data_IF_148784970111
#
_entry.id   IF_148784970111
#
_cell.length_a   1.000
_cell.length_b   1.000
_cell.length_c   1.000
_cell.angle_alpha   90.00
_cell.angle_beta   90.00
_cell.angle_gamma   90.00
#
_symmetry.space_group_name_H-M   'P 1'
#
loop_
_entity.id
_entity.type
_entity.pdbx_description
1 polymer ?
#
# COMPACT_ATOMS: atom_id res chain seq x y z
N UNK A 1 8.27 25.33 38.69
CA UNK A 1 7.17 25.17 37.53
C UNK A 1 7.08 26.28 36.41
N UNK A 2 7.61 25.89 34.94
CA UNK A 2 7.40 26.39 34.10
C UNK A 2 6.56 25.41 33.37
N UNK A 3 6.02 25.54 33.34
CA UNK A 3 4.67 25.02 32.04
C UNK A 3 4.93 25.87 30.98
N UNK A 4 5.52 24.60 30.12
CA UNK A 4 5.73 24.93 28.41
C UNK A 4 3.85 25.15 27.94
N UNK A 5 3.18 26.15 27.60
CA UNK A 5 2.28 26.06 26.58
C UNK A 5 2.43 26.02 25.65
N UNK A 6 1.62 24.83 24.83
CA UNK A 6 2.00 24.16 23.04
C UNK A 6 2.61 25.44 22.40
N UNK A 7 3.44 24.57 21.84
CA UNK A 7 4.43 25.67 20.57
C UNK A 7 3.16 25.81 19.60
N UNK A 8 3.25 27.16 18.72
CA UNK A 8 2.81 27.08 17.70
C UNK A 8 2.84 26.69 16.64
N UNK A 9 2.35 25.52 15.81
CA UNK A 9 2.62 24.77 14.74
C UNK A 9 3.05 25.98 13.70
N UNK A 10 4.26 25.90 13.29
CA UNK A 10 4.92 26.66 12.11
C UNK A 10 4.08 26.54 10.70
N UNK A 11 4.20 27.55 9.68
CA UNK A 11 3.09 27.33 8.55
C UNK A 11 3.72 26.22 7.91
N UNK A 12 5.15 26.07 7.71
CA UNK A 12 5.47 24.91 7.09
C UNK A 12 4.94 23.62 7.40
N UNK A 13 5.05 23.85 8.70
CA UNK A 13 4.42 22.58 9.19
C UNK A 13 3.23 22.46 9.13
N UNK A 14 2.13 23.25 8.96
CA UNK A 14 1.14 22.88 8.29
C UNK A 14 0.99 22.71 6.97
N UNK A 15 1.81 22.96 6.18
CA UNK A 15 1.58 22.97 4.49
C UNK A 15 2.09 21.30 4.59
N UNK A 16 2.52 20.68 5.34
CA UNK A 16 3.54 19.62 5.65
C UNK A 16 2.21 18.54 5.98
N UNK A 17 1.57 18.96 6.48
CA UNK A 17 0.45 18.03 7.10
C UNK A 17 -0.20 17.79 5.72
N UNK A 18 -0.78 18.24 4.58
CA UNK A 18 -1.50 18.41 3.82
C UNK A 18 -3.01 18.54 3.83
N UNK A 19 -3.62 18.30 2.74
CA UNK A 19 -5.54 18.15 2.99
C UNK A 19 -5.25 16.75 3.94
N UNK A 20 -6.31 17.38 4.91
CA UNK A 20 -6.88 16.20 5.62
C UNK A 20 -7.03 14.65 5.19
N UNK A 21 -6.86 14.62 4.45
CA UNK A 21 -7.05 12.76 3.89
C UNK A 21 -7.02 11.94 4.20
N UNK A 22 -8.43 11.64 4.75
CA UNK A 22 -8.32 10.20 5.99
C UNK A 22 -7.41 9.41 6.35
N UNK A 23 -6.44 9.59 7.09
CA UNK A 23 -4.93 8.83 7.14
C UNK A 23 -5.66 7.40 8.12
N UNK A 24 -6.55 7.61 8.36
CA UNK A 24 -7.38 6.05 9.30
C UNK A 24 -7.69 5.04 7.53
N UNK A 25 -8.11 5.38 6.21
CA UNK A 25 -7.42 4.44 5.62
C UNK A 25 -6.70 4.38 4.88
N UNK A 26 -5.41 4.47 4.81
CA UNK A 26 -4.23 3.96 4.46
C UNK A 26 -3.69 3.00 5.94
N UNK A 27 -3.82 3.45 6.94
CA UNK A 27 -3.83 2.80 8.21
C UNK A 27 -4.57 1.63 8.13
N UNK A 28 -5.83 1.72 7.85
CA UNK A 28 -6.66 0.48 7.63
C UNK A 28 -5.63 -0.55 6.45
N UNK A 29 -5.54 -0.23 5.46
CA UNK A 29 -4.53 -0.80 4.12
C UNK A 29 -3.21 -1.53 4.88
N UNK A 30 -2.26 -1.01 6.30
CA UNK A 30 -1.68 -1.36 6.55
C UNK A 30 -1.63 -2.66 7.71
N UNK A 31 -2.24 -2.08 8.09
CA UNK A 31 -3.18 -2.89 9.30
C UNK A 31 -3.42 -4.67 8.50
N UNK A 32 -3.95 -4.60 7.48
CA UNK A 32 -4.47 -5.76 6.37
C UNK A 32 -2.91 -6.16 5.98
N UNK A 33 -2.03 -5.32 5.49
CA UNK A 33 -0.86 -6.00 4.79
C UNK A 33 0.19 -6.90 6.24
N UNK A 34 0.27 -6.14 7.33
CA UNK A 34 0.72 -6.57 8.32
C UNK A 34 0.34 -7.45 8.95
N UNK A 35 -1.17 -8.53 8.94
CA UNK A 35 -1.73 -9.22 9.64
C UNK A 35 -1.97 -10.02 8.36
N UNK A 36 -1.48 -9.95 7.20
CA UNK A 36 -1.12 -10.66 6.40
C UNK A 36 0.25 -11.59 6.54
N UNK A 37 0.92 -10.71 6.36
CA UNK A 37 2.41 -11.06 6.61
C UNK A 37 2.82 -11.85 7.91
N UNK A 38 1.96 -11.31 8.66
CA UNK A 38 2.07 -12.28 10.02
C UNK A 38 1.38 -13.51 9.93
N UNK A 39 0.57 -13.92 9.49
CA UNK A 39 -0.24 -14.62 8.67
C UNK A 39 0.48 -15.44 8.41
N UNK A 40 1.62 -15.15 7.20
CA UNK A 40 2.35 -16.00 6.32
C UNK A 40 3.26 -16.71 7.23
N UNK A 41 4.01 -16.08 8.17
CA UNK A 41 5.34 -15.70 8.67
C UNK A 41 6.41 -14.84 8.56
N UNK A 42 6.01 -14.20 7.61
CA UNK A 42 7.01 -13.15 7.13
C UNK A 42 7.55 -12.11 8.20
N UNK A 43 7.67 -12.13 8.98
CA UNK A 43 8.29 -10.70 10.22
C UNK A 43 8.94 -10.19 9.33
N UNK A 44 10.19 -10.85 8.83
CA UNK A 44 11.26 -9.57 7.88
C UNK A 44 10.60 -8.98 7.17
N UNK A 45 9.65 -8.73 6.27
CA UNK A 45 8.59 -8.48 5.24
C UNK A 45 9.17 -6.85 6.30
N UNK A 46 8.70 -5.79 4.66
CA UNK A 46 8.83 -4.07 4.79
C UNK A 46 7.59 -3.58 5.24
N UNK A 47 6.36 -4.37 5.41
CA UNK A 47 5.17 -4.09 6.04
C UNK A 47 5.24 -3.64 7.57
N UNK A 48 6.53 -4.74 8.33
CA UNK A 48 6.46 -3.68 10.03
C UNK A 48 7.31 -3.01 10.09
N UNK A 49 8.41 -2.42 9.18
CA UNK A 49 9.05 -1.09 9.28
C UNK A 49 7.93 0.11 8.05
N UNK A 50 7.27 0.24 7.46
CA UNK A 50 6.80 1.33 6.35
C UNK A 50 5.38 1.60 7.50
N UNK A 51 5.07 3.07 7.14
CA UNK A 51 4.35 4.30 8.06
C UNK A 51 3.14 4.55 7.03
N UNK A 52 2.18 4.60 8.31
CA UNK A 52 0.55 4.85 7.46
C UNK A 52 0.74 6.65 6.55
N UNK A 53 1.72 6.90 6.12
CA UNK A 53 1.80 7.88 4.77
C UNK A 53 2.65 7.78 3.99
N UNK A 54 3.86 6.67 4.02
CA UNK A 54 4.31 5.72 2.90
C UNK A 54 2.99 4.44 2.44
N UNK A 55 2.44 4.04 3.12
CA UNK A 55 1.23 3.82 2.43
C UNK A 55 0.26 4.70 1.66
N UNK A 56 -0.01 5.70 2.22
CA UNK A 56 -0.41 7.22 1.37
C UNK A 56 0.12 7.59 -0.13
N UNK A 57 1.57 7.29 0.49
CA UNK A 57 2.20 7.47 -1.08
C UNK A 57 2.21 6.50 -2.20
N UNK A 58 2.25 5.00 -1.85
CA UNK A 58 2.75 4.20 -2.69
C UNK A 58 1.00 4.03 -3.14
N UNK A 59 -0.19 4.38 -2.63
CA UNK A 59 -1.60 4.44 -3.37
C UNK A 59 -1.92 5.59 -4.13
N UNK A 60 -1.44 6.63 -3.79
CA UNK A 60 -1.62 8.24 -4.67
C UNK A 60 -1.08 8.44 -5.69
N UNK A 61 0.28 8.02 -5.35
CA UNK A 61 1.56 8.45 -6.11
C UNK A 61 2.07 7.37 -6.98
N UNK A 62 2.14 6.19 -6.67
CA UNK A 62 2.42 5.27 -7.62
C UNK A 62 1.57 4.69 -7.96
N UNK A 63 0.26 4.30 -7.30
CA UNK A 63 -1.15 3.67 -8.18
C UNK A 63 -2.15 4.34 -8.34
N UNK A 64 -1.87 5.34 -8.55
CA UNK A 64 -2.50 6.64 -8.77
C UNK A 64 -3.72 6.98 -8.09
N UNK A 65 -4.31 6.33 -7.01
CA UNK A 65 -5.30 6.43 -6.22
C UNK A 65 -6.51 5.15 -6.67
N UNK A 66 -6.06 4.28 -7.54
CA UNK A 66 -6.89 3.83 -7.90
C UNK A 66 -6.78 2.29 -8.44
N UNK A 67 -7.59 0.90 -8.10
CA UNK A 67 -7.03 -0.15 -8.81
C UNK A 67 -6.49 -0.11 -10.01
N UNK A 68 -5.49 -1.27 -9.99
CA UNK A 68 -4.54 -1.37 -11.27
C UNK A 68 -5.03 -2.83 -12.28
N UNK A 69 -6.70 -3.11 -12.22
CA UNK A 69 -7.90 -3.78 -12.34
C UNK A 69 -8.32 -3.19 -13.39
N UNK A 70 -9.32 -2.62 -12.20
CA UNK A 70 -11.11 -2.36 -12.77
C UNK A 70 -10.94 -0.24 -12.97
N UNK A 71 -9.66 0.42 -12.45
CA UNK A 71 -9.46 1.63 -12.15
C UNK A 71 -10.59 2.30 -11.23
N UNK A 72 -11.26 1.09 -10.25
CA UNK A 72 -12.11 2.13 -9.13
C UNK A 72 -11.17 3.25 -8.43
N UNK A 73 -12.21 4.01 -8.13
CA UNK A 73 -11.11 4.84 -7.20
C UNK A 73 -11.79 5.03 -5.88
N UNK A 74 -12.27 4.25 -5.39
CA UNK A 74 -12.97 4.40 -3.79
C UNK A 74 -11.58 4.05 -2.57
N UNK A 75 -11.12 4.45 -2.34
CA UNK A 75 -9.77 4.17 -1.48
C UNK A 75 -10.45 3.52 -0.79
N UNK A 76 -11.36 3.41 0.06
CA UNK A 76 -11.90 2.63 1.16
C UNK A 76 -11.94 1.23 0.42
N UNK A 77 -12.28 0.57 -0.34
CA UNK A 77 -12.38 -0.91 -1.46
C UNK A 77 -10.66 -1.23 -1.71
N UNK A 78 -9.82 -0.18 -1.48
CA UNK A 78 -8.32 -0.88 -1.90
C UNK A 78 -7.58 -1.04 -0.97
N UNK A 79 -7.09 -2.23 -1.51
CA UNK A 79 -5.92 -3.40 -1.04
C UNK A 79 -4.61 -3.52 -1.50
N UNK A 80 -3.43 -3.30 -0.62
CA UNK A 80 -2.19 -3.34 -1.25
C UNK A 80 -1.92 -4.76 -0.73
N UNK A 81 -2.12 -5.63 -1.44
CA UNK A 81 -1.42 -7.33 -1.84
C UNK A 81 -0.09 -7.74 -2.42
N UNK A 82 0.46 -8.49 -2.10
CA UNK A 82 1.54 -9.17 -2.56
C UNK A 82 1.77 -9.39 -4.14
N UNK A 83 2.20 -8.60 -4.69
CA UNK A 83 2.13 -8.92 -6.59
C UNK A 83 2.62 -10.32 -6.64
N UNK A 84 3.77 -10.74 -6.72
CA UNK A 84 4.44 -11.99 -6.72
C UNK A 84 3.56 -12.32 -5.12
N UNK A 85 3.05 -13.32 -5.11
CA UNK A 85 2.40 -14.24 -3.69
C UNK A 85 3.92 -15.01 -3.28
N UNK A 86 4.27 -15.27 -3.88
CA UNK A 86 5.78 -16.25 -3.21
C UNK A 86 7.19 -15.28 -2.52
N UNK A 87 7.18 -13.75 -2.82
CA UNK A 87 7.53 -13.11 -2.51
C UNK A 87 7.45 -11.98 -1.15
N UNK A 88 8.44 -11.66 -0.54
CA UNK A 88 7.50 -10.87 1.00
C UNK A 88 7.16 -9.59 0.55
N UNK A 89 5.68 -9.17 1.14
CA UNK A 89 5.36 -7.76 1.06
C UNK A 89 6.53 -6.68 0.66
N UNK A 90 6.27 -5.91 0.01
CA UNK A 90 7.56 -4.68 -0.03
C UNK A 90 6.80 -3.68 -1.09
N UNK A 91 7.49 -2.57 -0.85
CA UNK A 91 6.80 -1.21 -2.08
C UNK A 91 7.19 -1.77 -3.16
N UNK A 92 7.56 -2.62 -3.77
CA UNK A 92 8.00 -3.00 -5.10
C UNK A 92 7.47 -4.80 -5.63
N UNK A 93 7.00 -5.13 -4.45
CA UNK A 93 6.55 -6.02 -4.89
C UNK A 93 4.87 -6.28 -4.28
N UNK A 94 4.02 -5.18 -4.40
CA UNK A 94 2.68 -4.64 -4.14
C UNK A 94 1.73 -4.36 -5.26
N UNK A 95 0.63 -4.49 -5.36
CA UNK A 95 0.00 -4.36 -6.64
C UNK A 95 -1.57 -3.29 -5.49
N UNK A 96 -2.04 -2.35 -6.06
CA UNK A 96 -3.26 -2.01 -5.65
C UNK A 96 -4.32 -2.36 -6.52
N UNK A 97 -5.65 -3.13 -5.59
CA UNK A 97 -6.42 -3.91 -6.15
C UNK A 97 -7.73 -3.46 -5.16
N UNK A 98 -8.89 -3.46 -5.92
CA UNK A 98 -10.49 -3.70 -4.80
C UNK A 98 -9.87 -4.87 -4.42
N UNK A 99 -10.99 -5.17 -2.82
CA UNK A 99 -11.16 -5.89 -2.17
C UNK A 99 -11.28 -7.56 -3.01
N UNK A 100 -12.55 -7.09 -3.93
CA UNK A 100 -12.71 -8.23 -4.39
C UNK A 100 -11.71 -9.20 -5.81
N UNK A 101 -10.85 -8.18 -6.78
CA UNK A 101 -9.88 -8.21 -7.18
C UNK A 101 -8.28 -8.76 -6.19
N UNK A 102 -8.28 -8.49 -5.34
CA UNK A 102 -7.35 -8.89 -4.25
C UNK A 102 -7.80 -10.21 -4.01
N UNK A 103 -8.82 -10.54 -3.69
CA UNK A 103 -9.19 -12.39 -3.48
C UNK A 103 -9.35 -13.08 -4.69
N UNK A 104 -9.38 -12.61 -5.76
CA UNK A 104 -9.07 -13.59 -7.53
C UNK A 104 -7.85 -13.49 -7.22
N UNK A 105 -6.95 -12.41 -7.21
CA UNK A 105 -5.16 -12.51 -7.44
C UNK A 105 -4.85 -13.25 -6.56
N UNK A 106 -5.29 -13.05 -4.81
CA UNK A 106 -4.40 -14.13 -3.95
C UNK A 106 -4.43 -15.58 -4.59
N UNK A 107 -5.85 -16.39 -5.21
CA UNK A 107 -6.02 -17.37 -5.12
C UNK A 107 -5.06 -17.82 -6.96
N UNK A 108 -4.17 -17.03 -7.57
CA UNK A 108 -3.05 -17.45 -9.06
C UNK A 108 -1.99 -17.97 -8.04
N UNK A 109 -2.07 -18.73 -8.20
CA UNK A 109 -0.09 -19.72 -7.86
C UNK A 109 0.84 -19.19 -8.87
N UNK A 110 0.30 -19.12 -10.26
CA UNK A 110 1.34 -19.01 -11.42
C UNK A 110 0.85 -17.73 -12.12
N UNK A 111 1.76 -16.70 -11.62
CA UNK A 111 0.97 -15.39 -12.46
C UNK A 111 1.07 -15.21 -13.86
N UNK A 112 2.45 -15.94 -14.00
CA UNK A 112 2.88 -16.03 -15.77
C UNK A 112 1.57 -17.02 -16.67
N UNK A 113 0.80 -17.18 -15.78
CA UNK A 113 -0.68 -17.86 -16.60
C UNK A 113 -1.82 -17.18 -16.96
N UNK A 114 -1.71 -15.96 -16.18
CA UNK A 114 -3.08 -15.07 -16.19
C UNK A 114 -2.79 -14.04 -16.68
N UNK A 115 -1.64 -13.03 -16.25
CA UNK A 115 -1.25 -12.03 -16.56
C UNK A 115 -0.42 -11.97 -17.81
N UNK A 116 -0.98 -11.04 -19.14
CA UNK A 116 0.01 -11.16 -20.15
C UNK A 116 0.84 -10.80 -20.30
N UNK A 117 1.90 -11.40 -21.21
CA UNK A 117 3.82 -11.38 -21.00
C UNK A 117 3.80 -9.59 -20.94
N UNK A 118 3.64 -8.81 -22.11
CA UNK A 118 3.02 -7.25 -21.79
C UNK A 118 3.36 -6.73 -20.47
N UNK A 119 3.26 -7.44 -19.67
CA UNK A 119 2.92 -6.75 -18.00
C UNK A 119 4.48 -7.06 -17.43
N UNK A 120 5.50 -8.24 -18.08
CA UNK A 120 6.43 -8.48 -17.75
C UNK A 120 7.42 -8.65 -18.59
N UNK A 121 8.00 -6.72 -18.84
CA UNK A 121 9.54 -6.25 -19.68
C UNK A 121 10.13 -6.96 -18.67
N UNK A 122 11.01 -7.89 -19.47
CA UNK A 122 12.29 -8.69 -18.85
C UNK A 122 13.60 -7.16 -19.42
N UNK A 123 14.06 -6.85 -18.39
CA UNK A 123 15.30 -5.21 -18.97
C UNK A 123 15.75 -6.84 -19.68
N UNK A 124 16.01 -6.95 -20.86
CA UNK A 124 17.07 -7.27 -21.47
C UNK A 124 18.30 -6.24 -21.14
N UNK A 125 19.62 -6.69 -21.20
CA UNK A 125 20.91 -5.76 -20.68
C UNK A 125 21.26 -5.37 -21.96
#
# INVERSE_FOLDING_TARGET
>A
DTRQTSASICERCTDLQGPAVDIAIYRSILRSIRRDEKKRGALASYAFIIQDNDIKHIVERIWHGHSAISNETNRAELRLVRWDIRSDWSPWNCICLTESEARAHLRIVHLDRYYEASIFKEKTN
#
